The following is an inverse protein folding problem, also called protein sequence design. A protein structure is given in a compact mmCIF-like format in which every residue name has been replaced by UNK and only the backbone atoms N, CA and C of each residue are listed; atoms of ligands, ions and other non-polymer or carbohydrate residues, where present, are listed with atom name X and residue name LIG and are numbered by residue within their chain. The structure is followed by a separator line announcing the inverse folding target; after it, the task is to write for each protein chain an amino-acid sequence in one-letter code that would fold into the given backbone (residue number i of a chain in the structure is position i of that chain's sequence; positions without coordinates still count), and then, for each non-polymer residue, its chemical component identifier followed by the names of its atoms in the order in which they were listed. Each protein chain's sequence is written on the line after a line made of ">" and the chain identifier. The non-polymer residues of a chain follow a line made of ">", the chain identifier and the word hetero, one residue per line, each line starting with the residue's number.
data_IF_628802112610
#
_entry.id   IF_628802112610
#
_cell.length_a   1.000
_cell.length_b   1.000
_cell.length_c   1.000
_cell.angle_alpha   90.00
_cell.angle_beta   90.00
_cell.angle_gamma   90.00
#
_symmetry.space_group_name_H-M   'P 1'
#
loop_
_entity.id
_entity.type
_entity.pdbx_description
1 polymer ?
#
# COMPACT_ATOMS: atom_id res chain seq x y z
N UNK A 1 -37.47 -6.38 -62.98
CA UNK A 1 -37.08 -5.46 -61.67
C UNK A 1 -36.17 -6.15 -61.13
N UNK A 2 -35.35 -6.33 -60.97
CA UNK A 2 -33.97 -7.23 -60.16
C UNK A 2 -32.83 -6.23 -60.52
N UNK A 3 -32.47 -5.44 -59.28
CA UNK A 3 -31.35 -5.05 -59.31
C UNK A 3 -31.26 -3.79 -58.41
N UNK A 4 -30.98 -3.85 -57.54
CA UNK A 4 -30.05 -2.76 -56.36
C UNK A 4 -30.04 -3.26 -55.15
N UNK A 5 -29.09 -4.31 -54.52
CA UNK A 5 -28.94 -4.89 -53.68
C UNK A 5 -27.50 -5.39 -53.37
N UNK A 6 -26.69 -4.92 -53.81
CA UNK A 6 -24.98 -5.28 -53.81
C UNK A 6 -23.94 -4.54 -53.71
N UNK A 7 -24.41 -3.26 -52.97
CA UNK A 7 -23.38 -2.18 -52.55
C UNK A 7 -23.08 -1.77 -51.47
N UNK A 8 -23.72 -2.26 -50.13
CA UNK A 8 -23.35 -1.62 -49.06
C UNK A 8 -22.43 -2.57 -48.14
N UNK A 9 -22.10 -3.66 -48.29
CA UNK A 9 -21.01 -4.95 -47.63
C UNK A 9 -19.78 -4.15 -47.41
N UNK A 10 -19.01 -3.19 -48.32
CA UNK A 10 -17.75 -3.19 -49.02
C UNK A 10 -17.00 -1.61 -48.20
N UNK A 11 -18.21 -1.41 -47.92
CA UNK A 11 -17.54 0.07 -46.45
C UNK A 11 -17.60 0.39 -45.48
N UNK A 12 -18.03 -1.39 -44.92
CA UNK A 12 -17.74 -1.17 -43.24
C UNK A 12 -16.64 -1.88 -43.08
N UNK A 13 -16.49 -3.05 -44.28
CA UNK A 13 -14.59 -3.55 -44.11
C UNK A 13 -13.66 -2.47 -44.06
N UNK A 14 -13.49 -1.71 -45.17
CA UNK A 14 -12.74 -0.77 -45.02
C UNK A 14 -12.62 0.41 -43.74
N UNK A 15 -13.61 0.68 -43.43
CA UNK A 15 -13.60 1.40 -41.88
C UNK A 15 -13.11 0.47 -41.34
N UNK A 16 -13.67 -0.30 -40.61
CA UNK A 16 -12.74 -1.44 -39.71
C UNK A 16 -11.44 -1.79 -39.66
N UNK A 17 -10.78 -1.66 -41.05
CA UNK A 17 -9.45 -1.66 -41.28
C UNK A 17 -8.85 -0.77 -40.58
N UNK A 18 -9.45 0.44 -40.99
CA UNK A 18 -8.66 1.18 -41.01
C UNK A 18 -8.58 1.93 -39.38
N UNK A 19 -9.22 2.09 -38.79
CA UNK A 19 -9.68 2.13 -37.32
C UNK A 19 -8.61 0.99 -36.94
N UNK A 20 -8.73 -0.13 -36.84
CA UNK A 20 -7.86 -1.46 -36.84
C UNK A 20 -6.00 -0.70 -36.87
N UNK A 21 -6.09 0.09 -37.91
CA UNK A 21 -4.57 0.28 -38.33
C UNK A 21 -4.00 1.31 -37.53
N UNK A 22 -5.17 2.11 -37.39
CA UNK A 22 -5.27 3.78 -36.06
C UNK A 22 -4.68 3.19 -34.73
N UNK A 23 -5.77 2.36 -34.36
CA UNK A 23 -5.65 2.18 -33.13
C UNK A 23 -4.11 1.26 -33.03
N UNK A 24 -4.00 0.42 -33.53
CA UNK A 24 -2.58 -0.20 -32.88
C UNK A 24 -1.27 0.74 -33.39
N UNK A 25 -1.12 1.71 -34.62
CA UNK A 25 -0.24 2.69 -34.79
C UNK A 25 -0.09 3.52 -33.37
N UNK A 26 -0.81 4.13 -32.90
CA UNK A 26 -0.98 5.15 -31.89
C UNK A 26 -0.79 4.11 -29.99
N UNK A 27 -1.32 3.08 -30.52
CA UNK A 27 -1.40 2.38 -29.38
C UNK A 27 0.09 1.09 -29.14
N UNK A 28 0.59 1.23 -30.26
CA UNK A 28 1.98 0.28 -29.98
C UNK A 28 3.18 1.03 -29.37
N UNK A 29 3.49 2.27 -29.73
CA UNK A 29 4.43 3.59 -28.83
C UNK A 29 3.99 3.31 -27.60
N UNK A 30 2.55 3.09 -27.12
CA UNK A 30 2.82 3.46 -25.40
C UNK A 30 2.74 1.97 -24.59
N UNK A 31 2.26 0.72 -25.44
CA UNK A 31 2.10 -0.76 -24.96
C UNK A 31 4.06 -0.81 -25.14
N UNK A 32 4.66 -0.50 -26.18
CA UNK A 32 5.95 -0.69 -26.07
C UNK A 32 6.76 -0.10 -24.99
N UNK A 33 6.32 1.10 -24.80
CA UNK A 33 7.29 1.84 -23.52
C UNK A 33 6.73 0.90 -22.49
N UNK A 34 5.42 0.93 -22.15
CA UNK A 34 4.98 -0.22 -20.67
C UNK A 34 5.45 -0.69 -20.88
N UNK A 35 5.78 -2.12 -21.86
CA UNK A 35 6.53 -3.45 -21.41
C UNK A 35 7.80 -3.54 -21.52
N UNK A 36 8.26 -1.94 -21.67
CA UNK A 36 9.86 -2.19 -21.94
C UNK A 36 10.32 -1.37 -20.06
N UNK A 37 9.43 -0.21 -19.91
CA UNK A 37 9.79 0.14 -18.56
C UNK A 37 9.26 -0.47 -17.66
N UNK A 38 8.07 -1.41 -17.94
CA UNK A 38 7.31 -2.17 -16.59
C UNK A 38 8.14 -3.93 -16.41
N UNK A 39 7.59 -4.45 -17.66
CA UNK A 39 8.28 -5.71 -17.40
C UNK A 39 9.05 -5.84 -17.68
N UNK A 40 10.62 -5.46 -18.28
CA UNK A 40 11.50 -5.60 -18.61
C UNK A 40 12.53 -5.36 -17.32
N UNK A 41 12.37 -4.63 -16.01
CA UNK A 41 12.94 -4.56 -14.90
C UNK A 41 12.25 -5.66 -14.04
N UNK A 42 11.33 -6.28 -14.33
CA UNK A 42 10.61 -7.05 -13.37
C UNK A 42 11.40 -8.32 -13.93
N UNK A 43 11.49 -9.04 -14.89
CA UNK A 43 11.93 -10.03 -15.40
C UNK A 43 13.69 -9.81 -14.90
N UNK A 44 14.29 -8.76 -15.15
CA UNK A 44 15.82 -8.56 -14.71
C UNK A 44 15.65 -8.70 -13.18
N UNK A 45 14.77 -8.09 -12.19
CA UNK A 45 15.07 -7.78 -10.96
C UNK A 45 14.66 -9.81 -10.83
N UNK A 46 13.85 -9.98 -11.42
CA UNK A 46 13.86 -11.71 -11.05
C UNK A 46 15.08 -12.61 -11.09
N UNK A 47 16.00 -11.95 -12.30
CA UNK A 47 17.19 -12.92 -12.59
C UNK A 47 17.62 -12.47 -12.23
N UNK A 48 18.16 -11.75 -11.27
CA UNK A 48 19.10 -11.26 -10.05
C UNK A 48 19.03 -12.12 -8.76
N UNK A 49 17.87 -12.21 -8.54
CA UNK A 49 17.37 -12.68 -7.06
C UNK A 49 18.06 -14.20 -7.14
N UNK A 50 18.24 -14.88 -8.15
CA UNK A 50 18.81 -16.02 -8.61
C UNK A 50 20.52 -16.04 -8.49
N UNK A 51 21.00 -15.12 -8.38
CA UNK A 51 22.65 -14.50 -8.54
C UNK A 51 23.46 -13.79 -7.08
N UNK A 52 24.02 -14.06 -6.87
CA UNK A 52 24.72 -14.05 -5.40
C UNK A 52 25.25 -12.42 -6.14
N UNK A 53 24.80 -11.24 -6.32
CA UNK A 53 25.28 -10.05 -6.77
C UNK A 53 25.33 -9.34 -5.57
N UNK A 54 26.37 -9.12 -5.13
CA UNK A 54 26.86 -8.04 -3.79
C UNK A 54 27.33 -6.72 -4.39
N UNK A 55 27.57 -5.74 -3.92
CA UNK A 55 28.56 -4.08 -3.89
C UNK A 55 29.41 -4.86 -3.36
N UNK A 56 30.53 -4.59 -4.64
CA UNK A 56 32.26 -4.77 -4.34
C UNK A 56 32.38 -6.21 -5.35
N UNK A 57 31.42 -6.59 -6.20
CA UNK A 57 31.96 -7.47 -7.29
C UNK A 57 32.20 -9.46 -6.88
N UNK A 58 31.19 -9.76 -7.07
CA UNK A 58 31.23 -11.40 -6.44
C UNK A 58 31.81 -11.80 -5.53
N UNK A 59 30.90 -12.64 -5.05
CA UNK A 59 30.99 -13.53 -3.73
C UNK A 59 32.31 -13.82 -2.86
N UNK A 60 32.74 -12.95 -2.77
CA UNK A 60 34.32 -13.37 -1.79
C UNK A 60 34.09 -12.95 -0.52
N UNK A 61 33.65 -14.12 0.41
CA UNK A 61 33.49 -14.62 1.66
C UNK A 61 33.35 -16.14 2.24
N UNK A 62 34.10 -17.36 1.02
CA UNK A 62 34.42 -18.30 1.58
C UNK A 62 35.33 -18.48 0.52
N UNK A 63 36.57 -17.86 0.47
CA UNK A 63 38.03 -18.38 -0.32
C UNK A 63 38.78 -18.44 1.18
N UNK A 64 37.93 -19.55 1.21
CA UNK A 64 39.02 -20.53 2.63
C UNK A 64 39.54 -21.53 1.69
N UNK A 65 40.25 -21.79 0.70
CA UNK A 65 40.99 -23.20 0.24
C UNK A 65 40.40 -24.10 -0.13
N UNK A 66 40.43 -24.38 -1.29
CA UNK A 66 41.35 -25.24 -2.46
C UNK A 66 41.32 -24.75 -4.01
N UNK A 67 43.07 -24.79 -3.66
CA UNK A 67 43.94 -24.67 -4.53
C UNK A 67 43.34 -25.87 -5.79
N UNK A 68 42.63 -25.49 -7.09
CA UNK A 68 42.82 -26.25 -8.39
C UNK A 68 41.05 -26.14 -8.92
N UNK A 69 40.75 -25.03 -8.89
CA UNK A 69 40.43 -25.15 -10.44
C UNK A 69 39.76 -23.85 -10.86
N UNK A 70 41.04 -23.49 -11.73
CA UNK A 70 40.15 -22.36 -12.80
C UNK A 70 39.10 -22.37 -13.45
N UNK A 71 38.26 -23.26 -13.40
CA UNK A 71 36.95 -23.58 -14.00
C UNK A 71 36.29 -21.81 -14.51
N UNK A 72 36.17 -21.59 -15.58
CA UNK A 72 35.44 -20.70 -16.38
C UNK A 72 34.51 -20.53 -15.61
N UNK A 73 34.62 -19.23 -15.09
CA UNK A 73 33.66 -17.67 -14.71
C UNK A 73 32.91 -17.57 -16.09
N UNK A 74 32.31 -18.48 -17.06
CA UNK A 74 31.16 -18.11 -17.48
C UNK A 74 29.75 -17.46 -16.90
N UNK A 75 29.86 -16.42 -16.00
CA UNK A 75 28.63 -15.91 -15.36
C UNK A 75 27.31 -16.44 -16.56
N UNK A 76 26.29 -15.76 -16.21
CA UNK A 76 25.12 -15.64 -16.82
C UNK A 76 24.67 -14.58 -17.93
N UNK A 77 24.77 -15.06 -18.92
CA UNK A 77 25.38 -13.87 -20.24
C UNK A 77 26.60 -13.05 -20.09
N UNK A 78 27.93 -13.78 -19.96
CA UNK A 78 29.06 -13.62 -19.37
C UNK A 78 29.31 -12.26 -18.87
N UNK A 79 28.64 -11.86 -17.73
CA UNK A 79 28.82 -11.18 -16.82
C UNK A 79 29.18 -11.74 -15.39
N UNK A 80 29.48 -12.38 -15.31
CA UNK A 80 30.54 -12.90 -14.01
C UNK A 80 29.45 -13.17 -12.97
N UNK A 81 28.37 -13.98 -12.99
CA UNK A 81 27.27 -14.16 -12.01
C UNK A 81 27.25 -15.67 -11.75
N UNK A 82 26.98 -15.76 -10.76
CA UNK A 82 26.38 -17.57 -10.70
C UNK A 82 25.21 -17.86 -9.98
N UNK A 83 24.27 -18.46 -11.17
CA UNK A 83 22.87 -18.65 -10.65
C UNK A 83 23.11 -19.71 -9.64
N UNK A 84 22.04 -19.08 -8.61
CA UNK A 84 22.13 -20.04 -7.23
C UNK A 84 20.45 -19.93 -6.64
N UNK A 85 20.18 -20.79 -6.16
CA UNK A 85 18.76 -20.96 -5.30
C UNK A 85 19.17 -20.64 -4.04
N UNK A 86 20.59 -20.43 -3.80
CA UNK A 86 20.76 -19.56 -2.10
C UNK A 86 20.20 -18.87 -1.30
N UNK A 87 19.73 -17.07 -2.20
CA UNK A 87 18.91 -16.22 -1.91
C UNK A 87 17.38 -16.95 -1.10
N UNK A 88 16.84 -17.89 -1.99
CA UNK A 88 15.68 -18.36 -1.86
C UNK A 88 15.70 -19.14 -0.26
N UNK A 89 16.86 -20.40 -0.59
CA UNK A 89 16.87 -21.13 0.84
C UNK A 89 16.90 -20.99 2.25
N UNK A 90 17.62 -19.10 1.71
CA UNK A 90 17.79 -18.10 3.25
C UNK A 90 16.68 -17.58 3.35
N UNK A 91 15.66 -17.27 2.62
CA UNK A 91 13.86 -16.33 2.85
C UNK A 91 13.53 -17.51 4.26
N UNK A 92 13.64 -18.85 3.84
CA UNK A 92 13.14 -19.55 4.41
C UNK A 92 13.57 -19.41 6.61
N UNK A 93 14.73 -19.40 6.54
CA UNK A 93 15.12 -19.18 7.60
C UNK A 93 15.71 -17.98 8.32
N UNK A 94 15.27 -16.98 7.27
CA UNK A 94 15.54 -15.59 7.54
C UNK A 94 14.43 -15.04 9.03
N UNK A 95 14.81 -15.13 9.96
CA UNK A 95 13.93 -14.40 11.13
C UNK A 95 13.57 -12.95 10.95
N UNK A 96 14.60 -12.49 11.10
CA UNK A 96 14.33 -10.65 10.45
C UNK A 96 13.00 -10.37 9.17
N UNK A 97 12.97 -11.35 8.20
CA UNK A 97 11.98 -11.43 7.10
C UNK A 97 11.09 -11.97 7.80
N UNK A 98 10.76 -13.13 8.75
CA UNK A 98 9.58 -13.35 9.10
C UNK A 98 8.73 -12.12 10.07
N UNK A 99 9.33 -11.56 10.95
CA UNK A 99 8.96 -10.53 11.46
C UNK A 99 8.87 -9.12 10.90
N UNK A 100 9.53 -9.36 9.96
CA UNK A 100 9.74 -7.84 8.74
C UNK A 100 8.10 -8.30 8.21
N UNK A 101 7.97 -9.61 7.80
CA UNK A 101 6.59 -9.68 7.02
C UNK A 101 5.03 -9.55 7.87
N UNK A 102 5.54 -10.16 8.78
CA UNK A 102 4.48 -10.13 10.19
C UNK A 102 4.25 -8.52 10.38
N UNK A 103 4.74 -7.73 10.56
CA UNK A 103 4.83 -6.32 10.53
C UNK A 103 4.11 -5.55 9.52
N UNK A 104 4.29 -6.06 8.41
CA UNK A 104 3.67 -5.28 7.34
C UNK A 104 2.87 -5.66 7.30
N UNK A 105 2.10 -6.73 7.62
CA UNK A 105 0.63 -7.09 7.35
C UNK A 105 -0.12 -6.76 8.42
N UNK A 106 1.02 -6.41 9.59
CA UNK A 106 -0.02 -5.09 11.22
C UNK A 106 -0.36 -4.19 10.50
N UNK A 107 0.49 -3.88 9.77
CA UNK A 107 0.49 -1.63 8.94
C UNK A 107 -0.84 -2.27 8.23
N UNK A 108 -0.82 -3.15 7.23
CA UNK A 108 -1.90 -2.85 6.21
C UNK A 108 -2.99 -3.44 7.05
N UNK A 109 -3.24 -4.36 7.53
CA UNK A 109 -4.58 -4.64 8.14
C UNK A 109 -5.32 -3.67 8.97
N UNK A 110 -4.03 -3.76 10.54
CA UNK A 110 -4.62 -2.54 11.14
C UNK A 110 -4.65 -1.04 10.47
N UNK A 111 -3.68 -0.82 9.62
CA UNK A 111 -3.46 0.59 9.41
C UNK A 111 -4.98 1.12 8.60
N UNK A 112 -5.34 -0.06 6.99
CA UNK A 112 -6.57 0.36 7.11
C UNK A 112 -7.73 0.21 7.11
N UNK A 113 -7.80 -0.94 8.46
CA UNK A 113 -9.10 -0.78 9.36
C UNK A 113 -9.42 0.53 10.05
N UNK A 114 -8.70 0.96 10.76
CA UNK A 114 -8.26 2.62 11.51
C UNK A 114 -8.76 3.63 10.99
N UNK A 115 -7.92 3.69 9.56
CA UNK A 115 -8.51 4.30 8.65
C UNK A 115 -9.36 4.74 8.16
N UNK A 116 -10.21 3.17 7.89
CA UNK A 116 -11.77 3.09 6.99
C UNK A 116 -12.36 3.26 7.82
N UNK A 117 -12.27 3.10 9.41
CA UNK A 117 -13.27 3.08 10.57
C UNK A 117 -13.78 4.44 10.84
N UNK A 118 -12.25 5.52 11.03
CA UNK A 118 -12.21 7.15 11.35
C UNK A 118 -12.76 7.82 9.96
N UNK A 119 -12.34 7.21 8.94
CA UNK A 119 -12.63 7.84 7.62
C UNK A 119 -14.07 7.84 7.55
N UNK A 120 -14.69 6.43 7.41
CA UNK A 120 -16.16 6.90 7.25
C UNK A 120 -16.47 7.06 8.37
N UNK A 121 -16.68 7.49 9.64
CA UNK A 121 -16.91 7.93 10.60
C UNK A 121 -17.10 9.61 10.22
N UNK A 122 -16.20 10.11 10.30
CA UNK A 122 -16.05 11.81 9.25
C UNK A 122 -16.70 11.79 8.00
N UNK A 123 -16.74 11.09 7.64
CA UNK A 123 -17.28 10.85 5.81
C UNK A 123 -18.86 11.28 6.45
N UNK A 124 -19.38 10.18 7.81
CA UNK A 124 -21.03 10.52 7.89
C UNK A 124 -20.81 12.13 8.54
N UNK A 125 -20.15 12.33 9.25
CA UNK A 125 -20.63 13.87 10.21
C UNK A 125 -19.90 15.05 8.89
N UNK A 126 -19.56 14.68 7.87
CA UNK A 126 -19.01 16.02 6.73
C UNK A 126 -20.07 15.85 5.78
N UNK A 127 -20.85 14.69 5.60
CA UNK A 127 -21.96 15.03 4.94
C UNK A 127 -22.86 15.80 5.23
N UNK A 128 -23.24 15.76 6.83
CA UNK A 128 -24.22 16.83 7.48
C UNK A 128 -24.31 18.25 7.17
N UNK A 129 -25.37 18.79 7.18
CA UNK A 129 -25.16 20.53 6.78
C UNK A 129 -25.18 21.14 7.95
N UNK A 130 -23.84 21.84 8.13
CA UNK A 130 -23.64 22.39 9.33
C UNK A 130 -22.79 23.80 9.08
N UNK A 131 -22.76 24.97 10.02
CA UNK A 131 -22.05 25.83 9.74
C UNK A 131 -20.42 25.62 9.46
N UNK A 132 -19.67 26.43 8.58
CA UNK A 132 -18.53 26.15 8.19
C UNK A 132 -17.65 24.93 7.96
N UNK A 133 -19.04 24.02 7.46
CA UNK A 133 -18.17 22.59 6.80
C UNK A 133 -17.30 22.85 6.09
N UNK A 134 -17.13 24.04 4.88
CA UNK A 134 -15.87 23.88 3.82
C UNK A 134 -14.80 24.56 4.50
N UNK A 135 -14.93 24.67 5.91
CA UNK A 135 -13.85 25.55 6.63
C UNK A 135 -12.80 24.48 7.16
N UNK A 136 -13.66 23.38 7.76
CA UNK A 136 -13.62 22.17 8.36
C UNK A 136 -13.21 20.87 7.41
N UNK A 137 -13.57 21.01 6.19
CA UNK A 137 -12.82 20.28 5.27
C UNK A 137 -11.23 20.70 4.70
N UNK A 138 -11.41 22.08 4.37
CA UNK A 138 -10.06 22.37 3.97
C UNK A 138 -8.76 21.85 5.08
N UNK A 139 -9.48 21.90 6.45
CA UNK A 139 -8.42 22.27 7.43
C UNK A 139 -7.83 20.49 7.87
N UNK A 140 -9.23 19.69 7.83
CA UNK A 140 -9.00 18.36 7.59
C UNK A 140 -8.07 17.57 6.51
N UNK A 141 -7.93 18.17 4.94
CA UNK A 141 -7.51 17.99 3.76
C UNK A 141 -5.74 18.33 4.11
N UNK A 142 -5.41 18.83 5.10
CA UNK A 142 -3.90 19.57 5.39
C UNK A 142 -3.11 18.34 5.25
N UNK A 143 -3.49 17.34 6.41
CA UNK A 143 -2.32 16.43 6.66
C UNK A 143 -1.97 15.91 5.41
N UNK A 144 -2.90 15.07 4.73
CA UNK A 144 -2.58 14.67 3.25
C UNK A 144 -1.91 15.72 1.94
N UNK A 145 -1.88 16.17 2.07
CA UNK A 145 -0.90 17.72 1.09
C UNK A 145 0.37 17.63 1.94
N UNK A 146 0.77 16.93 2.81
CA UNK A 146 2.22 16.77 3.71
C UNK A 146 2.99 16.35 2.58
N UNK A 147 4.47 16.14 2.35
CA UNK A 147 5.07 14.73 2.53
C UNK A 147 5.18 13.84 3.47
N UNK A 148 5.36 12.37 3.21
CA UNK A 148 5.02 11.48 4.51
C UNK A 148 6.24 11.42 5.07
N UNK A 149 7.51 12.33 4.62
CA UNK A 149 8.57 12.58 5.36
C UNK A 149 8.27 13.36 6.61
N UNK A 150 7.82 14.72 6.25
CA UNK A 150 7.54 15.58 6.92
C UNK A 150 6.39 15.48 7.89
N UNK A 151 4.89 14.59 7.31
CA UNK A 151 4.53 14.13 8.54
C UNK A 151 5.20 13.18 9.55
N UNK A 152 6.01 12.05 9.25
CA UNK A 152 7.03 11.38 9.75
C UNK A 152 7.93 12.29 10.89
N UNK A 153 8.46 13.07 10.54
CA UNK A 153 8.83 14.33 11.63
C UNK A 153 8.57 14.66 12.17
N UNK A 154 6.72 14.84 11.97
CA UNK A 154 5.90 15.84 12.73
C UNK A 154 5.79 14.78 14.36
N UNK A 155 5.16 13.87 13.75
CA UNK A 155 4.64 12.32 14.55
C UNK A 155 5.86 12.02 15.45
N UNK A 156 6.98 11.64 15.01
CA UNK A 156 8.71 11.88 16.03
C UNK A 156 8.34 12.44 16.89
N UNK A 157 8.27 14.05 16.46
CA UNK A 157 8.45 15.11 17.78
C UNK A 157 7.35 15.22 18.73
N UNK A 158 6.04 14.49 18.09
CA UNK A 158 4.46 14.29 19.34
C UNK A 158 5.00 12.98 19.80
N UNK A 159 5.78 12.11 18.98
CA UNK A 159 6.18 10.98 20.15
C UNK A 159 7.11 10.74 21.03
N UNK A 160 8.16 11.63 20.97
CA UNK A 160 9.22 11.75 21.79
C UNK A 160 9.04 11.55 23.01
N UNK A 161 8.99 10.87 24.47
CA UNK A 161 9.05 10.37 25.02
C UNK A 161 10.26 11.66 26.36
N UNK A 162 10.36 12.63 25.79
CA UNK A 162 11.43 13.75 25.99
C UNK A 162 10.80 15.12 26.03
N UNK A 163 10.35 14.96 25.01
CA UNK A 163 10.74 16.80 24.56
C UNK A 163 8.79 17.28 24.27
N UNK A 164 8.18 15.99 23.91
CA UNK A 164 6.53 16.46 23.40
C UNK A 164 5.62 16.58 24.33
N UNK A 165 4.73 17.53 23.70
CA UNK A 165 3.02 17.59 24.43
C UNK A 165 2.51 16.58 25.57
N UNK A 166 2.79 15.50 24.65
CA UNK A 166 2.27 14.59 25.12
C UNK A 166 3.17 13.46 26.02
N UNK A 167 4.24 13.87 26.46
CA UNK A 167 5.08 13.29 27.80
C UNK A 167 5.13 14.50 28.71
N UNK A 168 4.58 15.45 28.82
CA UNK A 168 4.10 16.60 29.46
C UNK A 168 2.55 16.08 30.04
N UNK A 169 1.87 15.90 29.08
CA UNK A 169 0.41 15.40 29.90
C UNK A 169 0.44 14.15 30.45
N UNK A 170 1.43 13.14 30.55
CA UNK A 170 1.47 11.99 30.96
C UNK A 170 2.10 12.37 32.57
N UNK A 171 3.35 13.31 32.35
CA UNK A 171 3.81 13.74 33.59
C UNK A 171 2.72 14.03 34.68
N UNK A 172 2.23 15.37 33.63
CA UNK A 172 1.29 16.47 34.73
C UNK A 172 0.26 14.97 35.33
N UNK A 173 -0.79 14.31 34.52
CA UNK A 173 -1.18 13.52 34.91
C UNK A 173 -0.93 12.10 35.73
N UNK A 174 0.33 12.16 35.70
CA UNK A 174 0.91 10.95 36.75
C UNK A 174 1.13 11.69 38.03
N UNK A 175 1.52 13.09 38.16
CA UNK A 175 1.35 13.68 39.34
C UNK A 175 0.17 13.84 39.62
N UNK A 176 -0.80 13.86 39.38
CA UNK A 176 -1.89 14.12 39.42
C UNK A 176 -2.87 12.69 39.92
N UNK A 177 -2.70 12.04 39.53
CA UNK A 177 -3.40 9.74 39.59
C UNK A 177 -2.07 9.46 40.65
N UNK A 178 -1.27 10.03 41.17
CA UNK A 178 -0.29 9.53 42.43
C UNK A 178 0.34 7.61 41.94
N UNK A 179 0.29 7.99 40.42
CA UNK A 179 0.90 6.42 39.77
C UNK A 179 1.58 7.00 38.46
N UNK A 180 3.14 6.39 37.90
CA UNK A 180 3.99 6.03 37.11
C UNK A 180 3.20 5.79 35.70
N UNK A 181 2.42 6.95 34.86
CA UNK A 181 1.87 6.76 33.45
C UNK A 181 2.71 7.10 32.90
N UNK A 182 4.00 5.93 32.33
CA UNK A 182 4.66 6.44 31.32
C UNK A 182 5.42 5.44 30.20
N UNK A 183 4.37 6.07 28.98
CA UNK A 183 4.26 5.22 27.79
C UNK A 183 5.35 5.85 26.72
N UNK A 184 6.20 4.16 26.69
CA UNK A 184 7.79 4.41 25.98
C UNK A 184 7.34 4.19 24.47
N UNK A 185 6.93 5.09 23.86
CA UNK A 185 5.82 5.24 22.30
C UNK A 185 6.96 4.93 21.47
N UNK A 186 8.14 4.78 21.05
CA UNK A 186 9.22 4.72 20.26
C UNK A 186 10.54 4.04 20.80
N UNK A 187 10.24 3.72 22.47
CA UNK A 187 11.31 2.48 22.87
C UNK A 187 10.63 1.03 22.82
N UNK A 188 9.67 0.98 23.10
CA UNK A 188 8.83 -0.63 23.10
C UNK A 188 8.21 -0.94 21.21
N UNK A 189 8.64 -2.08 21.20
CA UNK A 189 8.17 -1.92 20.03
C UNK A 189 6.55 -2.25 19.39
N UNK A 190 6.00 -2.37 20.51
CA UNK A 190 4.30 -2.65 20.34
C UNK A 190 3.72 -1.12 20.61
N UNK A 191 4.21 -0.08 21.29
CA UNK A 191 4.24 1.68 21.35
C UNK A 191 3.86 1.58 19.78
N UNK A 192 5.78 1.68 19.92
CA UNK A 192 6.13 2.15 18.29
C UNK A 192 5.13 1.63 17.11
N UNK A 193 4.92 0.22 17.32
CA UNK A 193 4.05 -0.17 16.33
C UNK A 193 2.62 0.86 16.25
N UNK A 194 2.02 0.72 17.36
CA UNK A 194 1.11 1.98 17.48
C UNK A 194 0.69 3.65 16.95
N UNK A 195 2.03 3.77 17.53
CA UNK A 195 2.64 4.93 16.88
C UNK A 195 2.64 5.57 15.54
N UNK A 196 3.25 4.68 14.94
CA UNK A 196 3.79 4.49 13.35
C UNK A 196 2.51 4.86 12.92
N UNK A 197 1.50 3.39 13.41
CA UNK A 197 -0.14 3.45 12.58
C UNK A 197 -1.12 4.79 12.56
N UNK A 198 -0.70 5.09 13.98
CA UNK A 198 -1.06 6.65 14.25
C UNK A 198 -0.83 7.86 13.32
N UNK A 199 0.46 7.83 13.26
CA UNK A 199 0.90 8.79 12.23
C UNK A 199 0.83 8.86 11.07
N UNK A 200 0.48 7.53 10.08
CA UNK A 200 0.23 7.52 8.70
C UNK A 200 -1.08 7.10 9.07
N UNK A 201 -1.74 6.93 9.79
CA UNK A 201 -3.58 7.33 9.55
C UNK A 201 -3.61 8.60 10.16
N UNK A 202 -3.54 9.36 10.67
CA UNK A 202 -3.62 10.95 10.63
C UNK A 202 -3.44 11.06 9.32
N UNK A 203 -2.27 11.06 8.55
CA UNK A 203 -2.03 11.65 6.77
C UNK A 203 -3.21 11.13 6.10
N UNK A 204 -3.59 10.32 6.35
CA UNK A 204 -4.18 9.40 5.36
C UNK A 204 -5.73 9.29 5.35
N UNK A 205 -6.28 9.40 6.53
CA UNK A 205 -8.12 9.47 6.96
C UNK A 205 -8.26 10.32 6.30
N UNK A 206 -8.01 11.42 5.96
CA UNK A 206 -8.49 12.87 5.22
C UNK A 206 -8.80 11.82 3.43
N UNK A 207 -7.82 10.98 2.84
CA UNK A 207 -8.20 10.33 1.57
C UNK A 207 -9.35 9.60 1.74
N UNK A 208 -9.44 8.62 2.68
CA UNK A 208 -10.83 7.79 2.97
C UNK A 208 -11.70 8.62 3.35
N UNK A 209 -11.86 9.61 4.14
CA UNK A 209 -13.23 10.61 4.25
C UNK A 209 -13.64 10.99 2.89
N UNK A 210 -12.48 11.59 1.81
CA UNK A 210 -13.27 12.55 0.92
C UNK A 210 -13.76 11.45 -0.49
N UNK A 211 -13.17 10.15 -0.38
CA UNK A 211 -13.65 9.58 -1.48
C UNK A 211 -15.01 8.59 -0.87
N UNK A 212 -15.20 8.60 0.49
CA UNK A 212 -16.41 8.08 0.92
C UNK A 212 -17.27 9.00 1.11
N UNK A 213 -17.12 10.42 1.51
CA UNK A 213 -18.20 11.35 0.87
C UNK A 213 -18.62 11.81 -0.02
N UNK A 214 -17.50 11.20 -1.17
CA UNK A 214 -18.36 11.58 -2.42
C UNK A 214 -19.15 10.88 -2.85
N UNK A 215 -18.76 9.10 -2.28
CA UNK A 215 -19.88 8.21 -2.75
C UNK A 215 -21.31 8.41 -2.18
N UNK A 216 -21.22 9.25 -0.83
CA UNK A 216 -22.17 9.19 -0.10
C UNK A 216 -22.96 11.01 -0.57
N UNK A 217 -22.26 11.67 -1.25
CA UNK A 217 -22.97 12.39 -2.40
C UNK A 217 -23.92 11.63 -3.42
N UNK A 218 -23.11 11.36 -3.80
CA UNK A 218 -23.32 10.89 -4.97
C UNK A 218 -25.23 10.07 -4.78
N UNK A 219 -24.96 9.39 -3.43
CA UNK A 219 -26.99 9.18 -3.75
C UNK A 219 -28.29 9.76 -3.38
N UNK A 220 -28.93 9.80 -4.60
CA UNK A 220 -29.85 10.70 -4.15
C UNK A 220 -30.69 11.28 -2.99
N UNK A 221 -31.12 12.15 -2.78
CA UNK A 221 -32.09 12.64 -1.55
C UNK A 221 -32.86 12.08 -1.61
N UNK A 222 -33.83 11.89 -2.40
CA UNK A 222 -35.05 11.26 -2.42
C UNK A 222 -35.43 9.85 -1.49
N UNK A 223 -34.19 8.77 -1.87
CA UNK A 223 -33.76 7.65 -1.41
C UNK A 223 -33.85 8.03 0.13
N UNK A 224 -33.39 8.71 1.15
CA UNK A 224 -33.50 9.54 2.14
C UNK A 224 -34.57 10.11 2.42
N UNK A 225 -35.40 10.85 1.91
CA UNK A 225 -36.68 11.45 2.18
C UNK A 225 -37.77 10.36 2.18
N UNK A 226 -38.04 9.50 1.29
CA UNK A 226 -38.61 7.96 1.17
C UNK A 226 -38.10 7.47 2.48
N UNK A 227 -37.18 6.92 2.98
CA UNK A 227 -36.88 6.34 3.39
C UNK A 227 -37.39 6.64 5.49
N UNK A 228 -37.13 8.56 5.02
CA UNK A 228 -37.82 9.23 6.53
C UNK A 228 -39.48 9.06 6.45
N UNK A 229 -39.83 9.04 5.70
CA UNK A 229 -41.47 9.32 5.43
C UNK A 229 -42.12 7.62 6.21
N UNK A 230 -41.21 6.61 5.41
CA UNK A 230 -41.21 5.43 5.98
C UNK A 230 -40.73 5.58 7.29
N UNK A 231 -40.55 6.33 8.33
CA UNK A 231 -40.30 6.61 9.68
C UNK A 231 -38.60 5.87 10.25
N UNK A 232 -37.81 5.40 9.32
CA UNK A 232 -36.68 4.45 9.41
C UNK A 232 -36.20 5.42 10.06
N UNK A 233 -35.12 5.01 11.35
CA UNK A 233 -34.14 5.74 11.91
C UNK A 233 -33.23 6.13 11.43
N UNK A 234 -32.17 7.23 11.74
CA UNK A 234 -30.65 7.43 11.57
C UNK A 234 -29.76 6.18 11.04
N UNK A 235 -29.95 5.23 12.26
CA UNK A 235 -28.98 4.08 11.94
C UNK A 235 -29.33 3.13 10.83
N UNK A 236 -31.12 2.84 11.33
CA UNK A 236 -31.76 1.70 9.83
C UNK A 236 -31.22 2.66 8.75
N UNK A 237 -31.07 3.62 7.92
CA UNK A 237 -30.81 4.55 6.87
C UNK A 237 -29.06 4.11 6.90
N UNK A 238 -28.26 4.25 8.05
CA UNK A 238 -27.02 4.23 7.91
C UNK A 238 -26.74 2.62 7.32
N UNK A 239 -27.56 1.93 7.96
CA UNK A 239 -26.83 0.43 8.08
C UNK A 239 -27.77 -0.56 6.79
N UNK A 240 -28.83 -0.06 6.48
CA UNK A 240 -30.02 -0.76 5.29
C UNK A 240 -29.51 -0.06 3.72
N UNK A 241 -29.38 1.47 3.77
CA UNK A 241 -29.10 2.38 2.88
C UNK A 241 -28.15 2.45 2.58
N UNK A 242 -27.20 3.63 3.34
CA UNK A 242 -25.90 4.36 3.39
C UNK A 242 -24.71 3.09 2.91
N UNK A 243 -24.88 1.97 4.00
CA UNK A 243 -23.61 1.15 4.07
C UNK A 243 -23.52 0.28 2.83
N UNK A 244 -24.61 -0.25 2.40
CA UNK A 244 -24.66 -1.05 1.07
C UNK A 244 -24.55 -0.92 0.24
N UNK A 245 -25.28 0.94 -0.71
CA UNK A 245 -24.47 1.51 -1.42
C UNK A 245 -23.34 2.02 -1.70
N UNK A 246 -22.89 2.16 -0.43
CA UNK A 246 -21.54 2.61 -0.36
C UNK A 246 -20.34 1.12 -0.57
N UNK A 247 -21.20 -0.23 -0.10
CA UNK A 247 -20.15 -1.27 0.24
C UNK A 247 -18.90 -1.16 -1.64
N UNK A 248 -19.46 -1.02 -2.94
CA UNK A 248 -18.70 -0.96 -3.70
C UNK A 248 -16.85 -0.23 -3.70
N UNK A 249 -17.62 0.88 -3.09
CA UNK A 249 -16.86 1.89 -3.00
C UNK A 249 -16.20 1.82 -2.22
N UNK A 250 -16.37 1.42 -0.92
CA UNK A 250 -15.58 1.08 0.56
C UNK A 250 -14.75 -0.07 0.03
N UNK A 251 -14.99 -1.16 -1.05
CA UNK A 251 -14.02 -2.33 -1.00
C UNK A 251 -12.93 -1.47 -2.17
N UNK A 252 -13.14 -0.75 -3.15
CA UNK A 252 -12.10 -0.20 -3.94
C UNK A 252 -11.33 0.75 -3.39
N UNK A 253 -11.80 1.62 -1.85
CA UNK A 253 -10.60 2.67 -1.57
C UNK A 253 -9.87 1.70 -0.18
N UNK A 254 -10.41 0.91 0.29
CA UNK A 254 -10.09 -0.01 0.94
C UNK A 254 -9.07 -0.84 0.14
N UNK A 255 -8.67 -1.64 -0.81
CA UNK A 255 -7.88 -2.07 -1.46
C UNK A 255 -6.56 -1.42 -2.08
N UNK A 256 -7.02 0.17 -2.35
CA UNK A 256 -6.14 0.81 -2.92
C UNK A 256 -5.22 1.48 -1.61
N UNK A 257 -5.69 1.63 -0.41
CA UNK A 257 -4.95 2.23 0.45
C UNK A 257 -4.21 0.64 0.69
N UNK A 258 -4.55 -0.56 0.94
CA UNK A 258 -4.14 -1.57 1.46
C UNK A 258 -3.00 -1.93 0.59
N UNK A 259 -2.61 -1.47 -0.59
CA UNK A 259 -1.50 -2.06 -1.53
C UNK A 259 -0.64 -0.53 -1.12
N UNK A 260 -1.28 0.32 -0.90
CA UNK A 260 -0.06 1.32 -0.59
C UNK A 260 0.10 1.43 0.62
N UNK A 261 0.19 0.84 1.83
CA UNK A 261 0.42 0.42 2.74
C UNK A 261 1.76 -0.18 2.98
N UNK A 262 1.37 -1.48 1.93
CA UNK A 262 2.28 -2.40 1.77
C UNK A 262 3.66 -2.23 1.40
N UNK A 263 3.96 -0.59 0.92
CA UNK A 263 5.31 0.00 0.28
C UNK A 263 5.50 1.21 1.86
N UNK A 264 4.76 0.75 3.02
CA UNK A 264 5.77 2.08 3.64
C UNK A 264 6.77 1.90 4.68
N UNK A 265 7.52 2.50 4.33
CA UNK A 265 8.82 2.81 4.79
C UNK A 265 9.27 4.39 5.54
N UNK A 266 9.00 5.16 4.69
CA UNK A 266 8.83 6.32 4.99
C UNK A 266 8.90 6.94 6.96
N UNK A 267 7.59 6.54 7.19
CA UNK A 267 7.27 6.64 8.44
C UNK A 267 8.34 6.12 9.32
N UNK A 268 8.45 4.79 9.13
CA UNK A 268 9.56 3.76 9.87
C UNK A 268 10.61 4.50 9.90
N UNK A 269 10.86 4.79 8.78
CA UNK A 269 12.80 5.42 8.75
C UNK A 269 12.91 6.59 9.67
N UNK A 270 11.80 7.41 9.45
CA UNK A 270 12.35 8.60 10.18
C UNK A 270 11.67 8.45 11.77
N UNK A 271 10.57 7.80 11.85
CA UNK A 271 10.91 7.75 13.84
C UNK A 271 11.31 6.82 14.52
N UNK A 272 11.50 5.23 13.90
CA UNK A 272 11.85 4.12 14.60
C UNK A 272 13.62 3.53 14.22
N UNK A 273 13.56 4.24 12.91
CA UNK A 273 14.44 3.31 11.98
C UNK A 273 14.45 1.98 11.99
N UNK A 274 13.38 1.33 12.36
CA UNK A 274 13.01 0.21 12.40
C UNK A 274 12.94 -0.63 13.87
N UNK A 275 13.40 -0.15 14.66
CA UNK A 275 13.62 -0.36 16.03
C UNK A 275 12.17 -0.25 17.16
N UNK A 276 12.75 -0.90 18.12
CA UNK A 276 13.93 -1.11 18.53
C UNK A 276 14.13 -3.09 18.19
N UNK A 277 15.56 -2.98 17.51
CA UNK A 277 15.87 -3.98 17.07
C UNK A 277 15.02 -3.82 15.58
N UNK A 278 14.53 -4.97 14.97
CA UNK A 278 13.79 -5.02 13.83
C UNK A 278 11.84 -5.30 14.01
N UNK A 279 11.67 -4.81 15.25
CA UNK A 279 10.16 -5.04 15.72
C UNK A 279 9.31 -3.66 14.98
N UNK A 280 9.84 -2.84 14.54
CA UNK A 280 9.01 -2.26 14.03
C UNK A 280 9.70 -1.79 12.72
N UNK A 281 10.21 -2.73 11.98
CA UNK A 281 10.99 -3.32 10.60
C UNK A 281 9.59 -3.82 9.09
N UNK A 282 9.21 -2.92 8.59
CA UNK A 282 8.10 -3.43 7.16
C UNK A 282 9.60 -4.17 6.45
N UNK A 283 8.80 -5.02 5.26
CA UNK A 283 9.18 -5.42 4.09
C UNK A 283 9.93 -4.62 2.92
N UNK A 284 9.34 -3.79 2.90
CA UNK A 284 10.02 -2.81 2.58
C UNK A 284 11.91 -1.88 2.62
N UNK A 285 11.45 -1.53 3.92
CA UNK A 285 12.57 -1.02 4.83
C UNK A 285 13.65 -2.34 4.80
N UNK A 286 13.57 -3.68 4.98
CA UNK A 286 14.10 -4.37 4.65
C UNK A 286 15.11 -4.73 3.81
N UNK A 287 13.67 -4.39 1.92
CA UNK A 287 14.59 -4.60 1.01
C UNK A 287 15.85 -3.21 0.78
N UNK A 288 15.12 -1.94 1.49
CA UNK A 288 15.78 -0.93 1.22
C UNK A 288 17.32 -0.88 1.80
N UNK A 289 17.41 -1.78 3.30
CA UNK A 289 18.61 -1.59 4.25
C UNK A 289 19.61 -2.68 3.53
N UNK A 290 18.81 -3.86 2.95
CA UNK A 290 19.46 -5.26 2.09
C UNK A 290 20.10 -4.83 1.24
N UNK A 291 19.39 -4.01 0.44
CA UNK A 291 20.00 -3.15 -0.96
C UNK A 291 21.18 -1.91 -0.50
N UNK A 292 21.15 -1.31 -0.17
CA UNK A 292 21.73 0.31 0.19
C UNK A 292 22.80 -0.24 1.07
N UNK A 293 22.39 -0.71 2.26
CA UNK A 293 23.06 -0.49 3.73
C UNK A 293 24.57 -1.79 3.37
N UNK A 294 23.57 -3.12 2.79
CA UNK A 294 24.31 -4.15 2.78
C UNK A 294 24.99 -4.42 1.55
N UNK A 295 24.38 -3.81 0.57
CA UNK A 295 24.74 -3.91 -0.99
C UNK A 295 24.44 -5.65 -1.32
N UNK A 296 23.54 -6.17 -1.26
CA UNK A 296 23.06 -7.28 -1.62
C UNK A 296 22.11 -7.24 -2.32
N UNK A 297 22.44 -6.81 -3.84
CA UNK A 297 21.30 -7.13 -4.66
C UNK A 297 20.14 -8.26 -5.10
N UNK A 298 21.07 -9.66 -4.72
CA UNK A 298 20.60 -10.42 -5.25
C UNK A 298 19.99 -10.99 -4.40
N UNK A 299 19.97 -11.24 -2.95
CA UNK A 299 18.77 -11.06 -1.94
C UNK A 299 18.05 -10.45 -1.84
N UNK A 300 18.23 -9.08 -1.74
CA UNK A 300 17.39 -7.80 -1.96
C UNK A 300 15.96 -7.93 -2.78
N UNK A 301 16.44 -8.66 -4.21
CA UNK A 301 15.49 -8.83 -5.24
C UNK A 301 14.61 -10.16 -4.72
N UNK A 302 15.00 -11.01 -3.96
CA UNK A 302 14.72 -12.23 -3.57
C UNK A 302 13.55 -11.64 -2.61
N UNK A 303 13.86 -11.14 -1.63
CA UNK A 303 13.18 -10.17 -0.77
C UNK A 303 11.72 -9.84 -1.10
N UNK A 304 11.76 -8.63 -2.82
CA UNK A 304 11.25 -8.30 -3.30
C UNK A 304 10.53 -8.83 -4.09
N UNK A 305 10.59 -10.22 -4.27
CA UNK A 305 9.20 -11.21 -5.05
C UNK A 305 8.58 -11.55 -3.56
N UNK A 306 8.76 -12.09 -2.76
CA UNK A 306 8.05 -12.29 -1.16
C UNK A 306 7.34 -10.91 -1.12
N UNK A 307 7.70 -9.96 -1.17
CA UNK A 307 6.76 -8.58 -1.06
C UNK A 307 5.27 -8.63 -1.98
N UNK A 308 6.16 -9.40 -2.95
CA UNK A 308 4.73 -8.93 -4.54
C UNK A 308 3.86 -9.61 -4.38
N UNK A 309 4.61 -10.98 -4.15
CA UNK A 309 3.72 -12.47 -3.36
C UNK A 309 2.49 -12.27 -2.57
N UNK A 310 3.04 -11.47 -1.28
CA UNK A 310 1.89 -11.21 -0.28
C UNK A 310 0.77 -10.15 -0.95
N UNK A 311 1.60 -9.31 -1.82
CA UNK A 311 1.00 -8.39 -2.06
C UNK A 311 -0.03 -8.76 -2.93
N UNK A 312 -0.25 -10.08 -4.03
CA UNK A 312 -1.02 -10.67 -5.01
C UNK A 312 -2.23 -10.97 -4.36
N UNK A 313 -1.36 -12.07 -2.96
CA UNK A 313 -2.09 -12.92 -1.90
C UNK A 313 -3.36 -12.07 -1.46
N UNK A 314 -2.75 -10.57 -0.83
CA UNK A 314 -3.49 -9.59 -0.19
C UNK A 314 -4.63 -9.10 -1.17
N UNK A 315 -4.46 -9.02 -2.51
CA UNK A 315 -5.30 -8.45 -3.42
C UNK A 315 -6.68 -9.32 -3.98
N UNK A 316 -6.13 -10.83 -4.23
CA UNK A 316 -7.23 -11.68 -4.80
C UNK A 316 -7.94 -12.30 -3.95
N UNK A 317 -7.08 -12.55 -2.55
CA UNK A 317 -8.29 -12.83 -1.38
C UNK A 317 -8.85 -11.69 -1.22
N UNK A 318 -8.68 -10.10 -0.39
CA UNK A 318 -9.63 -9.75 -1.04
C UNK A 318 -10.03 -9.13 -1.61
N UNK A 319 -10.46 -9.25 -2.77
CA UNK A 319 -11.40 -9.35 -3.86
C UNK A 319 -12.09 -10.05 -3.68
N UNK A 320 -11.58 -12.15 -3.74
CA UNK A 320 -12.47 -12.75 -3.46
C UNK A 320 -13.79 -12.70 -2.29
N UNK A 321 -13.33 -12.56 -1.45
CA UNK A 321 -14.09 -11.87 0.06
C UNK A 321 -15.09 -10.84 -0.53
N UNK A 322 -14.89 -9.64 -0.63
CA UNK A 322 -15.42 -8.66 -1.44
C UNK A 322 -16.67 -9.26 -2.63
N UNK A 323 -16.10 -9.87 -3.44
CA UNK A 323 -17.01 -10.14 -4.36
C UNK A 323 -18.51 -10.91 -3.60
N UNK A 324 -17.79 -12.04 -2.56
CA UNK A 324 -18.80 -12.41 -2.05
C UNK A 324 -20.04 -11.82 -1.16
N UNK A 325 -19.72 -10.71 -0.79
CA UNK A 325 -20.13 -9.79 0.43
C UNK A 325 -20.88 -8.37 -0.58
N UNK A 326 -20.70 -8.38 -1.65
CA UNK A 326 -21.44 -7.24 -2.37
C UNK A 326 -22.75 -7.93 -3.41
N UNK A 327 -23.57 -7.36 -3.03
CA UNK A 327 -24.99 -7.99 -4.03
C UNK A 327 -24.43 -7.71 -5.48
N UNK A 328 -24.52 -8.73 -6.26
CA UNK A 328 -24.69 -8.62 -7.93
C UNK A 328 -25.87 -7.88 -8.62
N UNK A 329 -25.29 -6.52 -8.93
CA UNK A 329 -26.39 -5.49 -9.72
C UNK A 329 -26.62 -6.75 -10.42
N UNK A 330 -28.36 -7.16 -10.29
CA UNK A 330 -28.63 -7.52 -11.70
C UNK A 330 -29.00 -6.54 -12.20
N UNK A 331 -28.41 -6.21 -13.97
CA UNK A 331 -28.34 -4.93 -15.16
C UNK A 331 -29.50 -6.09 -15.55
#
# INVERSE_FOLDING_TARGET
>A
MAGTQAQSSDGNTGYRAHERIIKRVFLTPAVAILLALSIFPLFWSLSISFTDIQRGGGGAADTATVEGEAETRAGFLGLGFNLTFRNYARLARDERLHTAAGNTLTYVIVGVMVQYVFGFGLALVLNQRFFGRNIVRIIFLMPMMMTPVAAAYMGRMMFDTRVSPQAQLQQKLSSLLNTHILIPWLADGTWATVAIVLIDSWQWIPFMTLILLAGMQSIPEEIYEAARVDGASAFQILRKITFPILLPLSVTVILIRGLEIFKIIDVIVVTTGGGPGSATESLTMYIFDTTLTFGNFGYAAAISYVLLVLVVIFATLFLYLARQITPRSTS
#
